data_IF_984018665000
#
_entry.id   IF_984018665000
#
_cell.length_a   1.000
_cell.length_b   1.000
_cell.length_c   1.000
_cell.angle_alpha   90.00
_cell.angle_beta   90.00
_cell.angle_gamma   90.00
#
_symmetry.space_group_name_H-M   'P 1'
#
loop_
_entity.id
_entity.type
_entity.pdbx_description
1 polymer ?
#
# COMPACT_ATOMS: atom_id res chain seq x y z
N UNK A 1 -72.06 12.80 4.02
CA UNK A 1 -71.98 11.31 4.85
C UNK A 1 -71.08 10.41 3.90
N UNK A 2 -70.01 10.12 4.90
CA UNK A 2 -69.47 9.34 3.75
C UNK A 2 -69.70 8.07 3.03
N UNK A 3 -69.41 7.46 2.30
CA UNK A 3 -70.50 6.44 1.55
C UNK A 3 -69.62 5.00 2.56
N UNK A 4 -70.58 4.25 3.11
CA UNK A 4 -70.46 3.05 4.02
C UNK A 4 -69.89 1.82 2.90
N UNK A 5 -69.97 2.11 1.55
CA UNK A 5 -69.40 0.85 0.72
C UNK A 5 -68.19 0.60 0.66
N UNK A 6 -67.18 2.37 1.00
CA UNK A 6 -65.94 1.92 0.29
C UNK A 6 -64.74 1.88 1.72
N UNK A 7 -65.74 1.10 2.77
CA UNK A 7 -64.64 1.19 4.11
C UNK A 7 -65.16 -0.37 4.36
N UNK A 8 -65.90 -0.96 3.53
CA UNK A 8 -66.00 -2.45 3.39
C UNK A 8 -65.16 -3.13 2.20
N UNK A 9 -64.67 -2.36 1.18
CA UNK A 9 -64.06 -2.63 0.53
C UNK A 9 -62.33 -2.18 0.66
N UNK A 10 -62.17 -1.37 1.94
CA UNK A 10 -60.85 -1.43 1.85
C UNK A 10 -60.52 -2.77 3.38
N UNK A 11 -61.54 -2.97 3.83
CA UNK A 11 -61.23 -4.28 4.95
C UNK A 11 -61.30 -5.48 4.16
N UNK A 12 -61.31 -5.91 2.74
CA UNK A 12 -61.51 -7.29 2.72
C UNK A 12 -59.95 -7.51 1.93
N UNK A 13 -58.62 -6.38 1.31
CA UNK A 13 -57.78 -6.72 0.79
C UNK A 13 -56.73 -7.15 2.09
N UNK A 14 -56.66 -6.79 3.64
CA UNK A 14 -55.76 -6.74 3.96
C UNK A 14 -56.31 -8.32 4.93
N UNK A 15 -56.62 -9.43 4.28
CA UNK A 15 -56.86 -10.88 5.23
C UNK A 15 -56.52 -11.82 4.45
N UNK A 16 -55.77 -11.31 2.92
CA UNK A 16 -55.41 -12.60 2.00
C UNK A 16 -54.18 -12.64 2.70
N UNK A 17 -53.63 -11.64 2.93
CA UNK A 17 -51.98 -11.62 3.29
C UNK A 17 -51.41 -11.87 4.78
N UNK A 18 -52.37 -12.76 5.80
CA UNK A 18 -51.78 -13.29 6.90
C UNK A 18 -51.85 -14.91 7.20
N UNK A 19 -51.98 -15.47 6.09
CA UNK A 19 -52.46 -16.93 5.97
C UNK A 19 -51.09 -17.51 5.15
N UNK A 20 -49.91 -17.01 4.81
CA UNK A 20 -48.61 -17.42 4.07
C UNK A 20 -47.87 -17.47 5.47
N UNK A 21 -47.73 -16.44 6.79
CA UNK A 21 -47.00 -16.60 7.69
C UNK A 21 -46.29 -17.85 8.37
N UNK A 22 -47.34 -18.67 8.23
CA UNK A 22 -47.19 -20.24 9.56
C UNK A 22 -46.29 -21.21 8.43
N UNK A 23 -45.79 -20.95 7.39
CA UNK A 23 -45.05 -22.63 6.40
C UNK A 23 -43.93 -21.88 5.98
N UNK A 24 -43.18 -20.70 6.08
CA UNK A 24 -41.51 -20.63 5.95
C UNK A 24 -40.92 -21.50 7.34
N UNK A 25 -40.58 -22.46 6.82
CA UNK A 25 -39.44 -22.59 7.64
C UNK A 25 -38.37 -21.30 7.68
N UNK A 26 -38.47 -20.81 9.13
CA UNK A 26 -37.01 -20.02 9.19
C UNK A 26 -35.90 -20.40 8.92
N UNK A 27 -35.22 -21.72 8.48
CA UNK A 27 -34.09 -21.99 7.88
C UNK A 27 -34.20 -21.46 6.89
N UNK A 28 -34.74 -21.31 5.74
CA UNK A 28 -34.31 -21.05 4.36
C UNK A 28 -33.70 -19.62 4.19
N UNK A 29 -34.15 -18.38 5.21
CA UNK A 29 -33.90 -17.14 5.37
C UNK A 29 -31.94 -17.23 6.42
N UNK A 30 -32.45 -18.19 7.11
CA UNK A 30 -30.71 -18.51 7.78
C UNK A 30 -30.32 -19.13 7.08
N UNK A 31 -30.26 -19.49 6.18
CA UNK A 31 -28.98 -20.01 5.03
C UNK A 31 -28.01 -18.60 4.18
N UNK A 32 -28.68 -17.62 4.93
CA UNK A 32 -28.23 -16.37 4.17
C UNK A 32 -27.54 -15.41 5.33
N UNK A 33 -26.62 -16.45 6.33
CA UNK A 33 -25.38 -16.20 6.87
C UNK A 33 -24.56 -15.54 5.85
N UNK A 34 -24.38 -14.40 5.66
CA UNK A 34 -22.45 -13.85 5.08
C UNK A 34 -22.31 -14.35 3.96
N UNK A 35 -23.72 -14.20 2.71
CA UNK A 35 -23.13 -14.09 1.05
C UNK A 35 -23.62 -12.79 1.04
N UNK A 36 -21.72 -12.51 0.43
CA UNK A 36 -22.32 -11.10 -0.24
C UNK A 36 -22.78 -11.15 -1.19
N UNK A 37 -23.41 -10.19 -1.93
CA UNK A 37 -24.19 -9.91 -3.13
C UNK A 37 -23.17 -9.82 -4.11
N UNK A 38 -23.17 -10.52 -5.26
CA UNK A 38 -22.87 -10.22 -6.26
C UNK A 38 -21.96 -8.72 -6.78
N UNK A 39 -23.18 -8.31 -6.90
CA UNK A 39 -22.88 -6.63 -6.82
C UNK A 39 -21.83 -5.96 -5.95
N UNK A 40 -21.44 -6.41 -4.65
CA UNK A 40 -21.34 -5.70 -3.09
C UNK A 40 -19.23 -6.77 -3.38
N UNK A 41 -19.25 -7.66 -4.42
CA UNK A 41 -17.80 -8.25 -4.47
C UNK A 41 -16.81 -7.63 -4.93
N UNK A 42 -15.98 -7.38 -4.64
CA UNK A 42 -14.78 -6.54 -5.07
C UNK A 42 -13.52 -7.53 -5.39
N UNK A 43 -13.25 -8.13 -7.30
CA UNK A 43 -12.29 -8.79 -7.78
C UNK A 43 -11.15 -8.13 -7.74
N UNK A 44 -10.00 -8.30 -6.91
CA UNK A 44 -8.74 -7.40 -7.17
C UNK A 44 -7.22 -7.90 -7.87
N UNK A 45 -6.43 -7.76 -8.78
CA UNK A 45 -5.27 -8.11 -9.08
C UNK A 45 -4.42 -7.71 -8.46
N UNK A 46 -2.98 -8.18 -8.44
CA UNK A 46 -2.06 -7.53 -7.77
C UNK A 46 -1.12 -8.08 -8.62
N UNK A 47 0.24 -6.89 -8.70
CA UNK A 47 1.36 -6.61 -9.55
C UNK A 47 1.95 -6.49 -8.49
N UNK A 48 3.70 -6.97 -8.39
CA UNK A 48 4.64 -6.95 -7.29
C UNK A 48 4.30 -7.95 -5.81
N UNK A 49 4.08 -9.69 -6.10
CA UNK A 49 3.63 -10.09 -5.17
C UNK A 49 4.81 -10.87 -3.94
N UNK A 50 5.78 -9.96 -4.26
CA UNK A 50 6.92 -10.45 -3.00
C UNK A 50 6.50 -9.72 -1.84
N UNK A 51 7.04 -10.11 -0.64
CA UNK A 51 7.50 -8.90 0.42
C UNK A 51 5.76 -8.17 0.91
N UNK A 52 5.57 -7.18 1.11
CA UNK A 52 4.56 -6.01 1.19
C UNK A 52 3.57 -6.46 0.07
N UNK A 53 4.11 -6.65 -0.98
CA UNK A 53 2.44 -6.63 -2.35
C UNK A 53 1.75 -7.90 -1.83
N UNK A 54 2.37 -8.79 -1.23
CA UNK A 54 1.78 -9.75 -0.83
C UNK A 54 1.10 -9.96 0.55
N UNK A 55 1.82 -9.39 1.63
CA UNK A 55 0.91 -8.61 2.79
C UNK A 55 -0.13 -8.10 2.96
N UNK A 56 -0.53 -7.42 1.61
CA UNK A 56 -1.32 -6.25 1.12
C UNK A 56 -2.54 -7.19 0.68
N UNK A 57 -2.27 -8.28 -0.18
CA UNK A 57 -3.09 -9.05 -0.71
C UNK A 57 -3.98 -9.69 0.40
N UNK A 58 -3.05 -10.51 1.39
CA UNK A 58 -3.49 -10.91 2.07
C UNK A 58 -4.06 -10.41 3.34
N UNK A 59 -3.77 -9.34 3.72
CA UNK A 59 -4.83 -8.34 4.34
C UNK A 59 -5.86 -7.95 3.77
N UNK A 60 -6.43 -7.72 2.50
CA UNK A 60 -7.19 -7.63 1.61
C UNK A 60 -8.52 -8.54 1.37
N UNK A 61 -8.11 -10.09 1.52
CA UNK A 61 -8.73 -11.19 1.48
C UNK A 61 -9.23 -11.44 2.58
N UNK A 62 -9.18 -10.83 4.23
CA UNK A 62 -9.84 -11.19 5.12
C UNK A 62 -10.91 -10.19 5.13
N UNK A 63 -11.22 -9.06 4.51
CA UNK A 63 -11.87 -8.52 4.33
C UNK A 63 -13.08 -9.25 3.28
N UNK A 64 -14.38 -9.15 4.07
CA UNK A 64 -15.54 -10.43 3.68
C UNK A 64 -16.14 -9.52 1.90
N UNK A 65 -16.27 -10.10 0.72
CA UNK A 65 -16.17 -10.07 -0.21
C UNK A 65 -15.05 -9.17 -1.04
N UNK A 66 -14.09 -9.62 -1.00
CA UNK A 66 -12.78 -9.29 -1.75
C UNK A 66 -12.66 -10.45 -1.89
N UNK A 67 -12.20 -10.86 -3.56
CA UNK A 67 -11.61 -11.84 -4.20
C UNK A 67 -9.96 -11.51 -4.99
N UNK A 68 -9.07 -12.44 -4.72
CA UNK A 68 -8.06 -12.37 -5.85
C UNK A 68 -8.22 -13.11 -6.75
N UNK A 69 -8.28 -12.43 -7.85
CA UNK A 69 -8.58 -13.19 -9.72
C UNK A 69 -7.34 -13.32 -10.59
N UNK A 70 -5.97 -12.08 -10.33
CA UNK A 70 -5.13 -11.99 -11.12
C UNK A 70 -3.82 -12.18 -9.88
N UNK A 71 -2.73 -12.38 -10.43
CA UNK A 71 -1.04 -12.57 -10.00
C UNK A 71 -0.84 -11.59 -10.88
N UNK A 72 0.49 -10.67 -10.78
CA UNK A 72 1.77 -10.90 -11.90
C UNK A 72 3.09 -10.20 -10.82
N UNK A 73 4.24 -11.31 -11.48
CA UNK A 73 5.24 -11.27 -11.32
C UNK A 73 6.17 -11.42 -12.67
N UNK A 74 7.53 -10.40 -11.90
CA UNK A 74 8.23 -10.93 -13.26
C UNK A 74 9.27 -12.12 -12.37
N UNK A 75 9.57 -12.48 -11.76
CA UNK A 75 9.78 -13.56 -11.01
C UNK A 75 9.31 -14.70 -10.93
N UNK A 76 9.34 -15.91 -11.32
CA UNK A 76 8.68 -17.39 -11.71
C UNK A 76 8.70 -17.77 -10.39
N UNK A 77 10.13 -17.68 -9.47
CA UNK A 77 9.75 -18.12 -7.93
C UNK A 77 9.06 -17.68 -6.88
N UNK A 78 8.53 -16.64 -7.50
CA UNK A 78 8.02 -15.57 -6.19
C UNK A 78 6.16 -16.57 -6.58
N UNK A 79 5.70 -16.58 -7.94
CA UNK A 79 4.60 -16.79 -8.42
C UNK A 79 4.33 -18.17 -7.82
N UNK A 80 5.40 -18.83 -8.47
CA UNK A 80 5.07 -20.39 -7.83
C UNK A 80 4.92 -20.85 -6.30
N UNK A 81 5.63 -19.58 -5.51
CA UNK A 81 5.63 -19.87 -4.00
C UNK A 81 3.92 -19.45 -3.74
N UNK A 82 3.63 -17.98 -4.46
CA UNK A 82 2.09 -17.84 -4.14
C UNK A 82 1.16 -18.35 -4.38
N UNK A 83 1.20 -19.34 -5.74
CA UNK A 83 0.29 -20.18 -6.25
C UNK A 83 0.24 -21.08 -4.63
N UNK A 84 1.40 -21.81 -4.46
CA UNK A 84 1.22 -22.73 -2.79
C UNK A 84 0.46 -22.03 -1.69
N UNK A 85 0.76 -20.83 -1.28
CA UNK A 85 0.49 -19.71 -0.09
C UNK A 85 -0.68 -19.29 -0.21
N UNK A 86 -1.95 -19.42 -1.75
CA UNK A 86 -3.11 -19.19 -1.91
C UNK A 86 -3.81 -20.58 -1.30
N UNK A 87 -3.57 -22.06 -0.78
CA UNK A 87 -4.30 -23.10 0.13
C UNK A 87 -4.70 -22.33 1.09
N UNK A 88 -3.23 -21.85 1.62
CA UNK A 88 -3.39 -21.14 2.51
C UNK A 88 -4.54 -20.68 3.61
N UNK A 89 -4.77 -19.56 1.94
CA UNK A 89 -5.35 -18.46 2.34
C UNK A 89 -7.26 -19.30 2.06
N UNK A 90 -7.28 -20.12 2.04
CA UNK A 90 -8.54 -20.69 1.01
C UNK A 90 -8.82 -20.25 0.00
N UNK A 91 -8.24 -19.45 -0.99
CA UNK A 91 -8.37 -19.38 -1.77
C UNK A 91 -8.29 -20.89 -3.25
N UNK A 92 -9.44 -21.14 -3.68
CA UNK A 92 -8.94 -21.31 -5.06
C UNK A 92 -7.86 -21.23 -6.25
N UNK A 93 -6.73 -21.62 -6.71
CA UNK A 93 -5.76 -21.08 -7.08
C UNK A 93 -6.11 -21.66 -8.63
N UNK A 94 -6.95 -22.61 -9.02
CA UNK A 94 -7.60 -22.78 -10.42
C UNK A 94 -8.08 -21.22 -10.44
N UNK A 95 -8.54 -20.58 -10.09
CA UNK A 95 -9.21 -19.41 -10.85
C UNK A 95 -8.50 -17.76 -9.94
N UNK A 96 -7.38 -17.73 -9.95
CA UNK A 96 -6.33 -17.01 -9.74
C UNK A 96 -5.66 -17.17 -10.95
N UNK A 97 -5.75 -16.07 -11.86
CA UNK A 97 -4.77 -15.71 -13.20
C UNK A 97 -3.25 -15.24 -12.87
N UNK A 98 -2.19 -16.00 -14.06
CA UNK A 98 -1.29 -15.86 -13.48
C UNK A 98 -0.42 -14.99 -14.59
N UNK A 99 0.22 -13.62 -14.57
CA UNK A 99 0.64 -12.72 -15.52
C UNK A 99 2.27 -12.54 -15.37
N UNK A 100 2.87 -12.01 -16.37
CA UNK A 100 4.23 -11.76 -16.08
C UNK A 100 4.56 -10.32 -16.76
N UNK A 101 3.57 -9.75 -17.19
CA UNK A 101 3.32 -8.98 -17.62
C UNK A 101 2.26 -7.92 -17.37
N UNK A 102 2.85 -6.91 -16.82
CA UNK A 102 1.61 -5.90 -15.74
C UNK A 102 -0.05 -5.36 -16.92
N UNK A 103 0.76 -5.46 -17.71
CA UNK A 103 -0.18 -4.70 -18.74
C UNK A 103 -1.64 -5.75 -19.17
N UNK A 104 -1.24 -6.68 -19.38
CA UNK A 104 -2.21 -8.48 -19.93
C UNK A 104 -2.41 -8.34 -18.68
N UNK A 105 -2.57 -8.33 -17.02
CA UNK A 105 -3.34 -8.37 -16.30
C UNK A 105 -4.04 -6.69 -16.26
N UNK A 106 -3.81 -5.54 -16.74
CA UNK A 106 -4.85 -4.62 -16.58
C UNK A 106 -6.14 -4.93 -17.55
N UNK A 107 -5.44 -5.32 -18.84
CA UNK A 107 -6.75 -5.99 -20.14
C UNK A 107 -7.82 -6.50 -19.26
N UNK A 108 -7.52 -7.46 -18.21
CA UNK A 108 -8.52 -8.62 -17.99
C UNK A 108 -9.67 -7.76 -16.87
N UNK A 109 -10.55 -8.11 -17.68
CA UNK A 109 -11.89 -7.34 -17.13
C UNK A 109 -12.61 -7.42 -16.26
N UNK A 110 -12.43 -8.50 -15.95
CA UNK A 110 -12.91 -8.98 -14.46
C UNK A 110 -12.45 -8.16 -13.27
N UNK A 111 -11.39 -7.69 -13.24
CA UNK A 111 -10.44 -7.22 -12.12
C UNK A 111 -11.39 -5.84 -12.08
N UNK A 112 -11.65 -5.36 -10.64
CA UNK A 112 -12.13 -3.66 -10.01
C UNK A 112 -11.19 -3.48 -9.71
N UNK A 113 -10.28 -3.37 -9.34
CA UNK A 113 -8.92 -3.04 -8.47
C UNK A 113 -7.49 -3.27 -8.20
N UNK A 114 -6.91 -2.98 -8.50
CA UNK A 114 -4.87 -3.43 -7.95
C UNK A 114 -4.33 -2.87 -6.96
N UNK A 115 -3.63 -4.08 -6.56
CA UNK A 115 -2.79 -4.05 -6.02
C UNK A 115 -0.99 -4.14 -6.00
N UNK A 116 -0.64 -2.41 -5.94
CA UNK A 116 0.83 -2.55 -6.65
C UNK A 116 1.76 -2.54 -5.28
N UNK A 117 2.29 -3.18 -5.29
CA UNK A 117 3.97 -3.74 -4.29
C UNK A 117 4.90 -4.22 -5.10
N UNK A 118 4.96 -3.47 -6.21
CA UNK A 118 6.52 -3.55 -6.99
C UNK A 118 7.55 -2.54 -5.97
N UNK A 119 8.79 -2.81 -7.10
CA UNK A 119 9.75 -1.69 -6.72
C UNK A 119 9.65 -0.13 -6.69
N UNK A 120 9.88 0.77 -6.17
CA UNK A 120 9.28 1.94 -6.15
C UNK A 120 9.64 2.85 -6.83
N UNK A 121 10.06 2.09 -8.31
CA UNK A 121 10.59 3.03 -9.48
C UNK A 121 9.32 2.43 -10.50
N UNK A 122 8.75 1.23 -10.09
CA UNK A 122 7.70 0.92 -10.99
C UNK A 122 6.20 2.00 -10.46
N UNK A 123 5.96 2.45 -9.37
CA UNK A 123 4.88 2.79 -9.09
C UNK A 123 3.84 4.12 -9.59
N UNK A 124 4.81 4.82 -10.42
CA UNK A 124 4.14 5.77 -11.17
C UNK A 124 3.54 5.47 -12.32
N UNK A 125 4.22 4.75 -12.97
CA UNK A 125 3.82 3.87 -14.23
C UNK A 125 2.35 2.49 -14.49
N UNK A 126 3.02 2.31 -13.15
CA UNK A 126 1.46 0.78 -13.05
C UNK A 126 0.05 1.79 -12.66
N UNK A 127 0.62 2.62 -11.29
CA UNK A 127 -0.86 3.43 -11.12
C UNK A 127 -1.49 4.21 -12.25
N UNK A 128 -0.71 4.90 -12.83
CA UNK A 128 -1.21 5.73 -14.18
C UNK A 128 -1.92 5.06 -14.93
N UNK A 129 -1.56 3.72 -15.39
CA UNK A 129 -1.85 2.85 -16.48
C UNK A 129 -3.02 1.83 -15.73
N UNK A 130 -2.98 1.33 -14.50
CA UNK A 130 -4.41 1.31 -14.05
C UNK A 130 -5.43 2.26 -13.89
N UNK A 131 -5.09 3.56 -13.71
CA UNK A 131 -6.05 4.10 -13.76
C UNK A 131 -6.74 4.50 -14.97
N UNK A 132 -5.89 4.70 -16.27
CA UNK A 132 -6.62 4.81 -17.48
C UNK A 132 -7.13 3.43 -17.94
N UNK A 133 -6.61 2.22 -17.29
CA UNK A 133 -7.45 0.93 -17.74
C UNK A 133 -8.62 0.87 -17.05
N UNK A 134 -9.16 1.76 -16.01
CA UNK A 134 -10.23 1.99 -15.70
C UNK A 134 -10.46 1.03 -14.07
N UNK A 135 -9.24 1.02 -13.48
CA UNK A 135 -9.31 0.25 -12.65
C UNK A 135 -9.07 0.96 -11.03
N UNK A 136 -9.47 0.80 -10.09
CA UNK A 136 -8.85 1.39 -9.02
C UNK A 136 -7.73 0.96 -8.28
N UNK A 137 -7.43 2.00 -7.25
CA UNK A 137 -5.50 1.24 -6.80
C UNK A 137 -5.56 1.22 -5.66
N UNK A 138 -4.56 0.00 -5.02
CA UNK A 138 -3.99 0.69 -3.72
C UNK A 138 -2.77 0.71 -4.29
N UNK A 139 -1.27 1.75 -3.97
CA UNK A 139 -0.06 1.30 -4.35
C UNK A 139 0.49 1.78 -2.69
N UNK A 140 1.23 0.99 -2.85
CA UNK A 140 2.78 0.82 -1.91
C UNK A 140 3.60 2.03 -1.71
N UNK A 141 3.92 2.45 -0.58
CA UNK A 141 4.67 3.57 -0.09
C UNK A 141 6.31 3.17 -0.18
N UNK A 142 7.33 3.85 -0.75
CA UNK A 142 6.79 5.51 -0.76
C UNK A 142 6.57 5.26 -2.92
N UNK A 143 5.72 6.01 -2.69
CA UNK A 143 4.58 5.98 -4.00
C UNK A 143 5.33 6.63 -5.27
N UNK A 144 6.29 6.77 -5.16
CA UNK A 144 7.51 7.95 -5.87
C UNK A 144 8.43 8.08 -5.98
N UNK A 145 10.08 8.04 -7.15
CA UNK A 145 10.82 8.26 -7.17
C UNK A 145 11.28 9.99 -7.13
N UNK A 146 9.80 10.80 -7.44
CA UNK A 146 10.06 12.38 -7.94
C UNK A 146 8.61 12.68 -7.96
N UNK A 147 9.11 14.25 -7.59
CA UNK A 147 7.70 14.94 -7.28
C UNK A 147 7.04 15.13 -8.74
N UNK A 148 7.84 14.79 -9.64
CA UNK A 148 7.00 14.83 -11.10
C UNK A 148 6.60 13.63 -11.59
N UNK A 149 6.71 12.38 -10.76
CA UNK A 149 6.11 11.04 -11.02
C UNK A 149 4.83 11.08 -9.84
N UNK A 150 4.99 11.71 -8.77
CA UNK A 150 3.69 11.83 -7.98
C UNK A 150 2.28 12.98 -8.47
N UNK A 151 3.27 13.72 -9.47
CA UNK A 151 1.80 15.04 -9.85
C UNK A 151 1.46 14.14 -10.99
N UNK A 152 1.56 13.20 -12.07
CA UNK A 152 1.53 13.00 -13.07
C UNK A 152 0.64 11.49 -12.73
N UNK A 153 0.65 10.89 -11.31
CA UNK A 153 0.02 9.82 -10.92
C UNK A 153 -1.74 10.91 -10.09
N UNK A 154 -1.10 11.65 -9.31
CA UNK A 154 -2.62 12.48 -9.53
C UNK A 154 -3.47 13.26 -10.32
N UNK A 155 -2.35 13.53 -11.64
CA UNK A 155 -3.22 14.20 -12.53
C UNK A 155 -3.87 12.45 -13.35
N UNK A 156 -3.61 11.50 -13.21
CA UNK A 156 -4.27 10.19 -13.82
C UNK A 156 -5.20 9.63 -12.91
N UNK A 157 -4.95 10.04 -11.64
CA UNK A 157 -6.67 10.01 -10.75
C UNK A 157 -7.31 10.43 -11.41
N UNK A 158 -7.28 11.92 -10.85
CA UNK A 158 -8.17 13.17 -11.45
C UNK A 158 -8.68 12.73 -12.86
N UNK A 159 -8.22 12.57 -13.92
CA UNK A 159 -8.41 12.27 -15.31
C UNK A 159 -9.36 11.65 -15.55
N UNK A 160 -8.65 10.28 -15.05
CA UNK A 160 -9.77 8.96 -15.06
C UNK A 160 -10.54 8.50 -13.87
N UNK A 161 -11.12 9.59 -13.30
CA UNK A 161 -11.93 9.34 -11.73
C UNK A 161 -11.84 8.02 -11.33
N UNK A 162 -10.61 6.81 -10.84
CA UNK A 162 -10.14 6.31 -9.64
C UNK A 162 -9.97 6.61 -8.22
N UNK A 163 -10.47 5.81 -7.76
CA UNK A 163 -10.08 5.61 -6.29
C UNK A 163 -8.68 5.17 -5.87
N UNK A 164 -8.09 5.96 -5.26
CA UNK A 164 -6.16 5.63 -5.65
C UNK A 164 -6.52 5.78 -3.95
N UNK A 165 -5.46 5.04 -2.96
CA UNK A 165 -5.26 5.11 -2.29
C UNK A 165 -3.33 4.18 -2.16
N UNK A 166 -2.82 5.72 -1.20
CA UNK A 166 -1.19 5.26 -1.47
C UNK A 166 -1.45 4.34 0.26
N UNK A 167 -0.05 3.69 0.13
CA UNK A 167 0.34 2.67 1.20
C UNK A 167 0.33 2.77 2.47
N UNK A 168 -0.05 3.71 3.08
CA UNK A 168 0.24 4.53 4.29
C UNK A 168 -0.43 3.88 5.23
N UNK A 169 -0.92 2.89 5.29
CA UNK A 169 -2.01 1.77 6.65
C UNK A 169 -1.68 2.04 7.99
N UNK A 170 -0.72 2.74 8.46
CA UNK A 170 -0.18 3.06 9.54
C UNK A 170 -1.90 3.87 10.20
N UNK A 171 -2.01 5.25 9.18
CA UNK A 171 -3.15 6.47 9.91
C UNK A 171 -4.15 5.43 9.79
N UNK A 172 -4.34 3.81 9.81
CA UNK A 172 -5.74 3.91 9.90
C UNK A 172 -5.49 2.90 11.56
N UNK A 173 -4.69 2.61 12.11
CA UNK A 173 -4.29 2.52 13.37
C UNK A 173 -5.02 3.03 14.75
N UNK A 174 -5.87 2.58 15.39
CA UNK A 174 -6.22 3.58 16.53
C UNK A 174 -5.31 4.12 17.80
N UNK A 175 -4.26 3.24 17.48
CA UNK A 175 -3.12 4.53 18.81
C UNK A 175 -2.73 5.69 18.36
N UNK A 176 -2.44 5.53 16.73
CA UNK A 176 -2.07 6.63 15.98
C UNK A 176 -3.00 7.74 15.59
N UNK A 177 -4.05 7.50 15.59
CA UNK A 177 -5.82 8.25 15.79
C UNK A 177 -5.27 9.04 16.91
N UNK A 178 -5.08 8.36 17.77
CA UNK A 178 -5.63 9.27 19.07
C UNK A 178 -4.08 9.79 19.71
N UNK A 179 -3.06 9.80 18.83
CA UNK A 179 -1.84 10.31 19.42
C UNK A 179 -1.84 11.77 18.47
N UNK A 180 -2.54 11.86 17.18
CA UNK A 180 -2.78 12.94 16.62
C UNK A 180 -3.71 13.75 17.36
N UNK A 181 -4.91 13.01 17.60
CA UNK A 181 -5.84 13.78 18.21
C UNK A 181 -5.85 14.58 19.55
N UNK A 182 -4.46 13.62 20.45
CA UNK A 182 -4.28 14.81 21.75
C UNK A 182 -3.45 15.60 21.27
N UNK A 183 -2.07 15.77 20.43
CA UNK A 183 -1.87 16.82 19.64
C UNK A 183 -1.98 17.76 19.39
N UNK A 184 -3.72 17.62 18.38
CA UNK A 184 -4.33 18.62 17.93
C UNK A 184 -5.93 19.37 18.71
N UNK A 185 -5.97 18.56 19.82
CA UNK A 185 -6.20 18.86 21.30
C UNK A 185 -6.11 20.39 21.86
N UNK A 186 -4.37 20.30 21.93
CA UNK A 186 -4.15 21.81 22.28
C UNK A 186 -3.17 21.73 23.73
N UNK A 187 -3.55 20.30 24.31
CA UNK A 187 -2.78 20.17 25.52
C UNK A 187 -1.84 20.14 25.48
N UNK A 188 -0.70 19.99 24.54
CA UNK A 188 1.20 20.38 24.48
C UNK A 188 1.30 21.56 24.44
N UNK A 189 0.41 22.31 24.62
CA UNK A 189 0.53 24.01 23.80
C UNK A 189 1.43 24.63 23.05
N UNK A 190 1.80 25.30 23.13
CA UNK A 190 2.60 25.59 21.71
C UNK A 190 4.04 24.61 21.15
N UNK A 191 3.84 23.78 20.09
CA UNK A 191 5.03 23.17 19.80
C UNK A 191 5.50 23.88 19.02
N UNK A 192 7.23 24.06 19.26
CA UNK A 192 7.81 24.46 18.36
C UNK A 192 9.03 24.00 17.72
N UNK A 193 8.87 22.54 18.22
CA UNK A 193 9.68 21.35 17.53
C UNK A 193 9.61 20.00 17.52
N UNK A 194 9.29 19.03 16.75
CA UNK A 194 8.99 18.08 16.03
C UNK A 194 10.39 17.03 15.57
N UNK A 195 10.92 15.75 16.92
CA UNK A 195 11.74 15.16 16.09
C UNK A 195 11.41 13.71 15.89
N UNK A 196 11.55 13.69 14.85
CA UNK A 196 11.25 11.88 14.25
C UNK A 196 12.40 11.15 14.02
N UNK A 197 12.52 9.96 14.31
CA UNK A 197 13.81 9.20 14.19
C UNK A 197 13.35 7.60 13.84
N UNK A 198 14.53 7.61 13.21
CA UNK A 198 14.57 5.71 12.92
C UNK A 198 15.63 5.25 12.75
N UNK A 199 16.29 4.13 13.21
CA UNK A 199 17.20 3.79 13.74
C UNK A 199 16.93 2.20 13.62
N UNK A 200 17.54 1.55 12.45
CA UNK A 200 17.16 0.28 12.13
C UNK A 200 18.50 -0.76 12.27
N UNK A 201 18.21 -1.34 13.40
CA UNK A 201 19.48 -2.17 13.19
C UNK A 201 19.74 -3.96 12.42
N UNK A 202 18.65 -4.22 12.19
CA UNK A 202 18.59 -5.57 11.49
C UNK A 202 18.36 -4.59 9.85
N UNK A 203 18.57 -3.84 9.71
CA UNK A 203 19.19 -3.48 8.38
C UNK A 203 20.34 -3.28 7.81
N UNK A 204 20.79 -4.16 6.30
CA UNK A 204 22.17 -3.69 6.39
C UNK A 204 22.19 -4.03 4.71
N UNK A 205 22.88 -2.80 3.89
CA UNK A 205 23.05 -3.05 2.71
C UNK A 205 24.08 -4.30 2.08
N UNK A 206 23.74 -4.69 1.04
CA UNK A 206 24.40 -6.31 0.21
C UNK A 206 26.11 -5.56 -0.06
N UNK A 207 26.49 -6.72 0.18
CA UNK A 207 28.48 -6.63 -0.02
C UNK A 207 28.34 -6.31 -1.45
N UNK A 208 29.56 -5.59 -1.89
CA UNK A 208 30.24 -5.64 -3.02
C UNK A 208 30.24 -6.71 -3.80
N UNK A 209 29.86 -7.41 -4.77
CA UNK A 209 29.70 -8.61 -5.43
C UNK A 209 29.88 -8.31 -6.98
N UNK A 210 30.67 -9.21 -7.90
CA UNK A 210 30.40 -8.96 -9.33
C UNK A 210 29.34 -9.19 -9.88
N UNK A 211 28.89 -8.18 -11.15
CA UNK A 211 27.35 -8.66 -11.66
C UNK A 211 27.68 -10.42 -12.33
N UNK A 212 26.28 -10.24 -12.65
CA UNK A 212 26.53 -11.78 -12.74
C UNK A 212 24.96 -11.87 -13.81
N UNK A 213 24.46 -13.31 -13.74
CA UNK A 213 23.63 -13.69 -14.74
C UNK A 213 21.91 -13.44 -13.64
N UNK A 214 20.67 -12.75 -13.79
CA UNK A 214 19.87 -13.26 -13.53
C UNK A 214 19.29 -14.37 -13.46
N UNK A 215 18.62 -15.08 -12.13
CA UNK A 215 18.37 -15.92 -11.22
C UNK A 215 17.41 -16.77 -12.62
N UNK A 216 17.57 -17.99 -13.30
CA UNK A 216 16.62 -18.17 -14.10
C UNK A 216 15.25 -18.08 -13.52
N UNK A 217 14.13 -17.91 -14.32
CA UNK A 217 13.02 -17.16 -14.27
C UNK A 217 12.61 -16.41 -14.12
N UNK A 218 13.43 -15.16 -14.14
CA UNK A 218 13.59 -13.69 -13.73
C UNK A 218 13.70 -13.15 -15.14
N UNK A 219 12.58 -12.04 -15.72
CA UNK A 219 12.77 -11.05 -16.33
C UNK A 219 13.17 -10.07 -15.78
N UNK A 220 14.46 -9.84 -16.09
CA UNK A 220 15.32 -8.65 -15.54
C UNK A 220 15.19 -7.43 -16.08
N UNK A 221 15.27 -7.47 -17.25
CA UNK A 221 14.70 -6.09 -18.24
C UNK A 221 13.13 -5.76 -18.21
N UNK A 222 12.29 -6.56 -17.40
CA UNK A 222 11.14 -5.95 -16.98
C UNK A 222 11.27 -5.59 -15.56
N UNK A 223 11.85 -6.29 -14.68
CA UNK A 223 12.29 -5.72 -13.13
C UNK A 223 13.00 -4.15 -13.01
N UNK A 224 14.01 -4.15 -13.90
CA UNK A 224 14.37 -2.90 -14.24
C UNK A 224 13.53 -1.39 -14.68
N UNK A 225 12.50 -2.07 -15.55
CA UNK A 225 11.72 -1.26 -15.88
C UNK A 225 11.93 0.29 -16.88
N UNK A 226 11.39 1.17 -15.64
CA UNK A 226 11.91 2.69 -16.38
C UNK A 226 13.37 2.73 -15.55
N UNK A 227 13.79 2.57 -14.79
CA UNK A 227 14.95 2.53 -14.11
C UNK A 227 16.51 2.41 -15.13
N UNK A 228 17.39 3.14 -15.23
CA UNK A 228 18.56 2.80 -15.94
C UNK A 228 18.94 1.58 -16.48
N UNK A 229 19.34 1.19 -17.59
CA UNK A 229 19.27 0.09 -17.86
C UNK A 229 20.53 -0.48 -17.40
N UNK A 230 21.19 -1.66 -16.61
CA UNK A 230 22.34 -2.10 -15.85
C UNK A 230 22.27 -3.63 -16.09
N UNK A 231 23.69 -4.18 -15.89
CA UNK A 231 24.06 -5.42 -15.55
C UNK A 231 22.93 -5.99 -14.43
N UNK A 232 22.87 -7.05 -14.54
CA UNK A 232 22.19 -7.90 -12.91
C UNK A 232 23.18 -7.77 -11.57
N UNK A 233 23.17 -7.60 -10.66
CA UNK A 233 23.85 -8.20 -9.81
C UNK A 233 23.22 -8.17 -8.29
N UNK A 234 23.22 -9.27 -7.77
CA UNK A 234 22.04 -9.97 -6.52
C UNK A 234 22.34 -8.72 -5.20
N UNK A 235 23.30 -8.09 -5.25
CA UNK A 235 22.85 -7.13 -3.93
C UNK A 235 22.47 -5.59 -4.47
N UNK A 236 21.80 -5.54 -5.71
CA UNK A 236 20.86 -5.05 -6.27
C UNK A 236 19.58 -5.45 -6.32
N UNK A 237 19.24 -6.23 -6.32
CA UNK A 237 18.32 -7.28 -6.06
C UNK A 237 17.17 -7.76 -4.97
N UNK A 238 15.78 -7.41 -5.56
CA UNK A 238 14.65 -7.81 -4.65
C UNK A 238 15.11 -6.30 -3.22
N UNK A 239 14.77 -6.97 -1.38
CA UNK A 239 14.71 -6.02 -0.84
C UNK A 239 16.24 -4.61 -1.09
N UNK A 240 17.45 -5.23 -1.64
CA UNK A 240 18.67 -4.21 -1.47
C UNK A 240 18.28 -3.26 -2.44
N UNK A 241 16.76 -3.47 -3.60
CA UNK A 241 16.78 -2.58 -4.94
C UNK A 241 16.18 -0.67 -3.64
N UNK A 242 15.96 -1.01 -2.49
CA UNK A 242 16.20 0.40 -1.40
C UNK A 242 17.10 1.34 -1.58
N UNK A 243 18.27 0.73 -1.30
CA UNK A 243 19.38 1.49 -1.42
C UNK A 243 20.21 1.89 -2.96
N UNK A 244 19.78 1.58 -3.44
CA UNK A 244 19.95 2.45 -4.82
C UNK A 244 19.18 3.81 -5.60
N UNK A 245 19.68 4.61 -6.19
CA UNK A 245 19.09 5.98 -6.50
C UNK A 245 18.60 5.59 -7.53
N UNK A 246 18.44 4.79 -8.59
CA UNK A 246 18.21 4.12 -9.93
C UNK A 246 16.04 3.45 -9.61
N UNK A 247 16.32 3.39 -8.15
CA UNK A 247 15.54 2.04 -7.70
C UNK A 247 14.34 2.71 -6.84
N UNK A 248 14.98 3.50 -5.94
CA UNK A 248 14.17 4.14 -4.31
C UNK A 248 15.55 5.64 -4.15
N UNK A 249 15.05 5.82 -2.87
CA UNK A 249 15.66 7.13 -1.86
C UNK A 249 16.08 6.56 -0.90
N UNK A 250 16.24 5.21 -0.62
CA UNK A 250 16.95 4.92 1.14
C UNK A 250 16.14 4.99 2.34
N UNK A 251 16.76 4.54 3.24
CA UNK A 251 15.70 4.38 4.68
C UNK A 251 15.04 5.71 5.30
N UNK A 252 15.33 6.93 4.20
CA UNK A 252 14.35 8.39 4.32
C UNK A 252 13.09 7.84 3.77
N UNK A 253 13.27 7.25 2.42
CA UNK A 253 11.98 7.00 1.76
C UNK A 253 11.64 6.00 2.32
N UNK A 254 11.74 4.51 2.75
CA UNK A 254 11.15 3.77 3.09
C UNK A 254 10.38 3.81 4.38
N UNK A 255 11.53 4.41 5.68
CA UNK A 255 10.64 4.39 6.26
C UNK A 255 10.27 5.91 7.16
N UNK A 256 11.45 6.96 7.17
CA UNK A 256 10.67 7.91 6.93
C UNK A 256 9.13 8.47 6.59
N UNK A 257 8.65 7.85 5.17
CA UNK A 257 7.25 7.86 4.79
C UNK A 257 6.48 7.72 5.97
N UNK A 258 6.75 6.97 6.63
CA UNK A 258 5.46 6.62 7.86
C UNK A 258 5.82 7.12 8.62
N UNK A 259 6.92 7.57 9.07
CA UNK A 259 7.15 8.57 10.30
C UNK A 259 6.80 10.26 10.52
N UNK A 260 7.68 10.64 9.09
CA UNK A 260 7.24 11.71 9.17
C UNK A 260 6.07 12.92 8.68
N UNK A 261 5.18 11.40 8.27
CA UNK A 261 3.84 11.42 7.49
C UNK A 261 2.73 11.79 9.06
N UNK A 262 3.11 11.21 10.35
CA UNK A 262 2.69 11.69 11.25
C UNK A 262 3.07 12.62 12.04
N UNK A 263 4.66 13.56 11.67
CA UNK A 263 4.90 14.28 12.09
C UNK A 263 3.87 15.63 11.61
N UNK A 264 4.10 15.11 10.27
CA UNK A 264 2.68 16.68 9.47
C UNK A 264 1.49 16.39 9.98
N UNK A 265 0.81 15.16 10.29
CA UNK A 265 -0.45 14.95 10.21
C UNK A 265 -0.68 15.84 11.62
N UNK A 266 0.27 15.37 12.39
CA UNK A 266 0.21 15.85 14.18
C UNK A 266 -0.33 17.76 13.97
N UNK A 267 0.86 17.93 13.07
CA UNK A 267 1.05 19.52 13.31
C UNK A 267 -0.19 20.16 12.02
N UNK A 268 -0.70 19.90 11.54
CA UNK A 268 -1.40 20.09 10.52
C UNK A 268 -0.69 20.55 9.39
N UNK A 269 0.40 19.93 8.92
CA UNK A 269 1.05 21.14 8.05
C UNK A 269 1.56 19.88 6.85
N UNK A 270 2.31 21.09 5.75
CA UNK A 270 2.10 20.72 4.13
C UNK A 270 3.45 20.45 3.98
N UNK A 271 4.08 20.93 2.87
CA UNK A 271 5.16 21.02 2.49
C UNK A 271 5.95 22.46 3.23
N UNK A 272 7.53 22.02 3.82
CA UNK A 272 8.43 22.55 4.65
C UNK A 272 8.45 24.05 3.43
N UNK A 273 8.94 24.66 4.03
CA UNK A 273 9.66 26.27 3.51
C UNK A 273 11.09 25.99 2.71
N UNK A 274 11.84 25.34 3.56
CA UNK A 274 13.46 24.71 3.22
C UNK A 274 13.77 23.63 3.88
N UNK A 275 14.65 23.07 2.80
CA UNK A 275 15.36 21.67 3.98
C UNK A 275 16.72 21.52 4.23
N UNK A 276 17.34 21.66 5.23
CA UNK A 276 18.63 21.24 5.02
C UNK A 276 18.97 19.68 5.41
N UNK A 277 19.77 19.01 4.52
CA UNK A 277 20.24 17.45 5.34
C UNK A 277 22.15 17.60 5.15
N UNK A 278 22.27 16.41 6.52
CA UNK A 278 23.65 16.21 6.50
C UNK A 278 23.97 14.93 6.42
N UNK A 279 24.27 13.98 5.78
CA UNK A 279 24.11 12.41 6.21
C UNK A 279 25.67 11.79 4.97
N UNK A 280 25.64 10.34 4.85
CA UNK A 280 26.70 10.06 3.97
C UNK A 280 26.12 8.18 4.52
N UNK A 281 27.73 7.60 3.87
CA UNK A 281 27.58 6.07 4.22
C UNK A 281 28.63 6.19 5.44
N UNK A 282 28.49 6.16 6.61
CA UNK A 282 28.94 6.09 7.39
C UNK A 282 29.26 4.87 8.16
N UNK A 283 28.31 4.02 8.43
CA UNK A 283 27.72 3.03 8.59
C UNK A 283 28.93 1.03 7.81
N UNK A 284 28.24 1.45 6.81
CA UNK A 284 28.60 0.47 5.81
C UNK A 284 29.60 1.26 5.01
N UNK A 285 30.70 1.85 5.28
CA UNK A 285 31.22 2.71 3.73
C UNK A 285 31.55 1.69 2.64
N UNK A 286 31.95 0.43 3.04
CA UNK A 286 32.74 -0.65 2.22
C UNK A 286 31.37 -1.46 1.52
N UNK A 287 30.63 -1.08 1.89
CA UNK A 287 29.03 -1.79 0.96
C UNK A 287 28.27 -1.22 0.00
N UNK A 288 27.45 -1.90 -0.96
CA UNK A 288 27.20 -1.50 -1.61
C UNK A 288 25.91 -0.13 -2.20
N UNK A 289 25.81 0.09 -1.48
CA UNK A 289 24.56 1.06 -1.63
C UNK A 289 25.29 2.63 -1.83
N UNK A 290 24.05 3.13 -2.78
CA UNK A 290 23.82 4.65 -2.82
C UNK A 290 23.60 5.54 -1.93
N UNK A 291 22.48 5.24 -1.64
CA UNK A 291 21.92 6.08 -0.87
C UNK A 291 22.27 5.84 1.02
N UNK A 292 22.50 6.85 1.72
CA UNK A 292 22.92 7.41 3.24
C UNK A 292 21.98 6.31 3.84
N UNK A 293 23.33 5.82 4.88
CA UNK A 293 23.10 4.90 5.92
C UNK A 293 22.96 5.84 7.26
N UNK A 294 23.31 6.85 7.25
CA UNK A 294 22.90 7.82 8.14
C UNK A 294 22.85 8.97 7.68
N UNK A 295 21.92 9.92 8.09
CA UNK A 295 20.88 11.28 7.52
C UNK A 295 20.10 11.69 9.07
N UNK A 296 20.30 13.01 8.97
CA UNK A 296 19.40 14.19 9.81
C UNK A 296 19.33 15.40 8.33
N UNK A 297 17.59 15.60 8.63
CA UNK A 297 17.48 16.48 8.14
C UNK A 297 16.38 17.82 8.63
N UNK A 298 16.82 18.66 8.95
CA UNK A 298 15.93 19.43 9.12
C UNK A 298 14.46 20.80 8.06
N UNK A 299 13.54 20.69 8.06
CA UNK A 299 12.83 20.74 7.80
C UNK A 299 12.29 22.24 8.55
N UNK A 300 11.88 23.34 8.19
CA UNK A 300 11.51 24.48 8.35
C UNK A 300 10.13 24.86 7.51
N UNK A 301 9.02 25.21 9.14
CA UNK A 301 8.10 25.24 8.85
C UNK A 301 7.67 26.64 9.52
N UNK A 302 6.35 27.20 9.16
CA UNK A 302 6.24 28.54 10.04
C UNK A 302 6.00 29.21 11.29
N UNK A 303 5.66 28.01 11.94
CA UNK A 303 5.69 27.93 13.28
C UNK A 303 6.63 27.08 14.40
N UNK A 304 6.80 25.96 13.50
CA UNK A 304 7.86 25.28 14.11
C UNK A 304 9.07 24.49 13.24
N UNK A 305 10.02 23.42 13.50
CA UNK A 305 10.77 23.01 13.01
C UNK A 305 11.10 21.43 13.06
N UNK A 306 10.89 20.81 12.16
CA UNK A 306 10.47 18.81 12.64
C UNK A 306 12.20 18.40 12.17
N UNK A 307 12.60 17.68 12.69
CA UNK A 307 14.24 16.70 12.64
C UNK A 307 13.78 15.72 12.15
N UNK A 308 14.53 15.04 11.35
CA UNK A 308 14.54 13.96 11.43
C UNK A 308 16.09 13.22 11.18
N UNK A 309 15.98 11.70 12.00
CA UNK A 309 17.41 11.60 12.35
C UNK A 309 17.08 10.29 12.17
N UNK A 310 18.46 9.02 10.63
CA UNK A 310 17.81 8.55 10.79
C UNK A 310 19.24 7.20 10.49
N UNK A 311 19.45 5.93 11.32
CA UNK A 311 20.78 5.33 10.92
C UNK A 311 19.93 4.11 10.74
N UNK A 312 21.31 3.41 9.91
CA UNK A 312 20.88 1.72 9.39
C UNK A 312 22.08 0.86 10.37
N UNK A 313 21.77 -0.11 10.56
CA UNK A 313 23.16 -0.94 11.83
C UNK A 313 22.51 -1.07 13.13
N UNK A 314 22.18 0.48 14.05
CA UNK A 314 22.00 0.66 14.71
C UNK A 314 19.95 0.67 15.64
N UNK A 315 20.11 0.31 16.88
CA UNK A 315 18.54 -0.18 17.39
C UNK A 315 18.64 1.36 19.04
N UNK A 316 19.45 1.51 19.39
CA UNK A 316 19.37 2.74 20.00
C UNK A 316 18.96 3.87 20.34
N UNK A 317 17.40 4.10 19.83
CA UNK A 317 17.08 5.38 19.51
C UNK A 317 16.63 6.00 21.42
N UNK A 318 16.07 7.40 20.34
CA UNK A 318 15.21 8.03 22.03
C UNK A 318 14.56 6.66 23.01
N UNK A 319 14.26 6.80 24.06
CA UNK A 319 13.95 5.95 24.74
C UNK A 319 13.72 4.76 24.93
N UNK A 320 15.06 4.26 24.24
CA UNK A 320 15.01 2.87 23.95
C UNK A 320 14.18 2.74 22.81
N UNK A 321 13.85 3.04 22.11
CA UNK A 321 12.98 2.71 20.84
C UNK A 321 13.81 3.11 19.53
N UNK A 322 13.68 2.01 18.76
CA UNK A 322 14.21 1.92 16.88
C UNK A 322 13.53 3.13 16.45
N UNK A 323 12.64 3.47 16.55
CA UNK A 323 12.23 4.44 15.88
C UNK A 323 11.42 5.40 16.91
N UNK A 324 10.40 6.53 16.41
CA UNK A 324 9.56 7.51 16.92
C UNK A 324 9.26 8.67 16.48
N UNK A 325 8.77 9.31 17.19
CA UNK A 325 8.22 11.06 16.91
C UNK A 325 7.81 11.70 18.15
#
# INVERSE_FOLDING_TARGET
MPDRRKFLQNSASLVAGSMLISAFDNNAFAIFKNRIAPSDQLNIGAVGIKGMGWANVTAALKVPGVNLVAICDVDQSVIDQRLLDLAKLNVDASKVKVYHNYKALLDQKDIDAVIIGTPDHWHALIMTDACAAGKDVYVEKPVGNSIGECNSMIAAQQKYNRVVQAGQWQRSQQHFKDAVDFVQSGQLGNIRTVKVWCYQGWMKPGAVVPDSAPPPGVDFAQWLGPAPKRSFNASRFHFNFRWFWDYAGGLMTDWGVHLLDYGLLGMKAGTPKSIAALGGRFAYPDMLEETPDTLTTLYEFDNFNLVWDSAMGIDNGSYGRDHGI
#
